data_IF_434295197410
#
_entry.id   IF_434295197410
#
_cell.length_a   1.000
_cell.length_b   1.000
_cell.length_c   1.000
_cell.angle_alpha   90.00
_cell.angle_beta   90.00
_cell.angle_gamma   90.00
#
_symmetry.space_group_name_H-M   'P 1'
#
loop_
_entity.id
_entity.type
_entity.pdbx_description
1 polymer ?
#
# COMPACT_ATOMS: atom_id res chain seq x y z
N UNK A 1 4.58 -27.74 -11.81
CA UNK A 1 4.56 -26.69 -11.65
C UNK A 1 4.18 -25.76 -10.53
N UNK A 2 4.48 -25.41 -10.10
CA UNK A 2 3.62 -25.00 -8.21
C UNK A 2 3.02 -23.79 -9.33
N UNK A 3 1.92 -23.60 -9.17
CA UNK A 3 1.49 -22.12 -9.18
C UNK A 3 1.37 -21.32 -8.34
N UNK A 4 2.33 -20.15 -8.50
CA UNK A 4 2.11 -19.26 -7.25
C UNK A 4 0.48 -18.35 -6.98
N UNK A 5 -0.03 -18.77 -5.97
CA UNK A 5 -1.56 -17.92 -5.80
C UNK A 5 -1.53 -16.59 -5.27
N UNK A 6 -1.13 -15.27 -6.13
CA UNK A 6 -1.10 -14.49 -6.16
C UNK A 6 -2.42 -13.55 -5.45
N UNK A 7 -3.44 -13.74 -5.74
CA UNK A 7 -4.65 -13.50 -4.74
C UNK A 7 -4.79 -13.98 -3.43
N UNK A 8 -4.28 -15.22 -2.58
CA UNK A 8 -4.03 -15.37 -1.62
C UNK A 8 -2.80 -14.14 -0.96
N UNK A 9 -1.87 -13.54 -1.56
CA UNK A 9 -0.74 -12.84 -1.07
C UNK A 9 -1.46 -11.66 -0.40
N UNK A 10 -0.90 -10.39 0.52
CA UNK A 10 -1.40 -9.40 0.98
C UNK A 10 -0.45 -8.54 -0.04
N UNK A 11 -0.92 -7.46 0.05
CA UNK A 11 -0.25 -5.71 -0.81
C UNK A 11 1.60 -6.16 -0.65
N UNK A 12 1.79 -6.53 0.75
CA UNK A 12 3.27 -6.36 1.00
C UNK A 12 3.73 -7.79 0.55
N UNK A 13 3.20 -8.73 0.31
CA UNK A 13 3.76 -9.98 0.38
C UNK A 13 3.76 -9.72 -1.24
N UNK A 14 2.74 -9.61 -1.99
CA UNK A 14 3.03 -9.53 -3.77
C UNK A 14 3.67 -8.89 -4.41
N UNK A 15 3.84 -7.54 -3.66
CA UNK A 15 4.95 -6.30 -3.76
C UNK A 15 6.59 -6.85 -3.78
N UNK A 16 7.02 -7.69 -2.49
CA UNK A 16 7.91 -8.26 -2.05
C UNK A 16 8.22 -9.59 -3.01
N UNK A 17 7.29 -10.28 -3.36
CA UNK A 17 7.47 -11.03 -4.41
C UNK A 17 8.23 -10.47 -5.86
N UNK A 18 7.06 -9.42 -6.40
CA UNK A 18 7.09 -9.34 -7.74
C UNK A 18 8.97 -8.48 -7.49
N UNK A 19 9.54 -7.76 -6.70
CA UNK A 19 10.54 -7.09 -6.45
C UNK A 19 11.77 -8.39 -6.00
N UNK A 20 11.42 -9.72 -6.02
CA UNK A 20 12.88 -11.11 -5.98
C UNK A 20 12.46 -11.58 -7.31
N UNK A 21 11.36 -11.18 -7.90
CA UNK A 21 11.09 -12.05 -9.26
C UNK A 21 10.40 -10.91 -10.10
N UNK A 22 11.68 -10.34 -10.86
CA UNK A 22 11.34 -9.03 -11.38
C UNK A 22 11.19 -9.27 -13.20
N UNK A 23 11.19 -11.04 -13.44
CA UNK A 23 11.02 -10.70 -14.44
C UNK A 23 9.77 -11.80 -14.91
N UNK A 24 9.03 -11.87 -14.08
CA UNK A 24 7.92 -12.78 -13.90
C UNK A 24 6.63 -11.79 -13.92
N UNK A 25 6.05 -11.96 -15.75
CA UNK A 25 5.12 -10.70 -15.90
C UNK A 25 3.59 -10.85 -15.55
N UNK A 26 3.47 -12.26 -14.71
CA UNK A 26 2.17 -12.45 -13.92
C UNK A 26 2.28 -11.93 -12.72
N UNK A 27 3.31 -11.87 -11.98
CA UNK A 27 3.48 -10.84 -10.55
C UNK A 27 3.38 -9.58 -11.06
N UNK A 28 4.04 -9.29 -11.72
CA UNK A 28 3.65 -7.70 -12.24
C UNK A 28 2.50 -7.51 -12.61
N UNK A 29 1.76 -8.28 -13.48
CA UNK A 29 0.12 -8.13 -13.36
C UNK A 29 -0.77 -7.93 -12.53
N UNK A 30 -0.50 -9.42 -11.51
CA UNK A 30 -1.03 -9.39 -10.58
C UNK A 30 -1.06 -7.43 -9.62
N UNK A 31 0.15 -7.22 -8.83
CA UNK A 31 0.34 -6.20 -8.40
C UNK A 31 -0.30 -4.81 -8.91
N UNK A 32 0.32 -4.75 -10.45
CA UNK A 32 -0.68 -3.36 -11.12
C UNK A 32 -1.65 -3.98 -10.91
N UNK A 33 -2.79 -4.75 -11.15
CA UNK A 33 -4.18 -4.96 -11.00
C UNK A 33 -4.55 -4.18 -9.89
N UNK A 34 -3.77 -5.13 -8.91
CA UNK A 34 -4.25 -4.92 -7.24
C UNK A 34 -3.82 -3.01 -6.79
N UNK A 35 -2.98 -2.00 -7.77
CA UNK A 35 -3.21 -1.01 -7.57
C UNK A 35 -4.04 0.14 -8.20
N UNK A 36 -4.49 -0.53 -9.19
CA UNK A 36 -5.83 -0.16 -9.95
C UNK A 36 -7.07 -0.01 -9.35
N UNK A 37 -7.46 -1.45 -8.17
CA UNK A 37 -8.81 -1.71 -7.89
C UNK A 37 -8.46 -0.79 -6.57
N UNK A 38 -7.45 0.01 -6.15
CA UNK A 38 -7.68 0.71 -5.13
C UNK A 38 -8.62 2.08 -5.34
N UNK A 39 -9.21 2.04 -4.65
CA UNK A 39 -10.01 3.40 -5.29
C UNK A 39 -8.99 4.70 -4.58
N UNK A 40 -9.01 5.77 -5.54
CA UNK A 40 -8.24 6.93 -5.65
C UNK A 40 -9.31 7.76 -4.62
N UNK A 41 -9.00 8.14 -3.63
CA UNK A 41 -9.80 8.91 -3.02
C UNK A 41 -9.65 10.13 -3.33
N UNK A 42 -10.63 11.28 -3.90
CA UNK A 42 -10.32 12.49 -4.02
C UNK A 42 -10.53 13.53 -2.88
N UNK A 43 -9.33 14.03 -2.88
CA UNK A 43 -9.27 14.52 -1.46
C UNK A 43 -9.75 16.26 -1.39
N UNK A 44 -9.63 16.70 -2.88
CA UNK A 44 -10.14 18.37 -2.71
C UNK A 44 -9.97 18.52 -4.74
N UNK A 45 -11.44 19.20 -4.77
CA UNK A 45 -11.95 19.66 -5.86
C UNK A 45 -11.48 20.88 -6.68
N UNK A 46 -10.49 21.87 -7.67
CA UNK A 46 -10.68 22.93 -7.49
C UNK A 46 -11.73 24.18 -7.71
N UNK A 47 -12.84 23.57 -7.17
CA UNK A 47 -13.47 24.65 -7.08
C UNK A 47 -14.27 24.34 -5.37
N UNK A 48 -13.65 23.72 -4.78
CA UNK A 48 -13.57 23.26 -3.48
C UNK A 48 -13.79 24.74 -2.72
N UNK A 49 -14.37 25.01 -1.96
CA UNK A 49 -14.13 26.58 -1.16
C UNK A 49 -13.24 26.48 0.21
N UNK A 50 -12.76 25.36 0.64
CA UNK A 50 -11.80 25.01 1.43
C UNK A 50 -11.02 24.17 1.01
N UNK A 51 -10.36 23.86 -0.52
CA UNK A 51 -9.48 23.13 -0.97
C UNK A 51 -7.89 23.17 -0.40
N UNK A 52 -7.78 23.98 -0.25
CA UNK A 52 -5.54 24.27 1.01
C UNK A 52 -6.65 23.75 1.81
N UNK A 53 -7.25 23.49 2.90
CA UNK A 53 -7.58 23.36 4.30
C UNK A 53 -7.67 21.73 3.58
N UNK A 54 -8.76 21.33 2.94
CA UNK A 54 -8.61 19.16 2.79
C UNK A 54 -7.07 18.66 2.04
N UNK A 55 -6.35 19.71 1.11
CA UNK A 55 -5.14 19.34 0.55
C UNK A 55 -4.62 19.31 1.93
N UNK A 56 -4.36 20.17 2.83
CA UNK A 56 -3.06 19.96 4.03
C UNK A 56 -3.81 18.68 5.29
N UNK A 57 -5.07 18.79 5.18
CA UNK A 57 -5.56 17.78 6.14
C UNK A 57 -4.63 16.32 5.49
N UNK A 58 -5.33 15.98 3.97
CA UNK A 58 -5.21 14.83 3.57
C UNK A 58 -3.54 14.76 3.27
N UNK A 59 -2.44 15.86 3.72
CA UNK A 59 -1.15 15.21 3.40
C UNK A 59 -0.96 14.97 5.10
N UNK A 60 -1.84 15.46 6.36
CA UNK A 60 -1.22 15.62 7.55
C UNK A 60 -1.84 13.71 8.03
N UNK A 61 -2.97 13.05 7.35
CA UNK A 61 -3.12 12.01 7.58
C UNK A 61 -2.30 11.07 7.00
N UNK A 62 -2.03 11.27 5.90
CA UNK A 62 -1.16 10.14 4.95
C UNK A 62 0.29 10.31 5.76
N UNK A 63 0.69 11.87 6.33
CA UNK A 63 1.97 11.45 7.24
C UNK A 63 2.23 10.39 8.60
N UNK A 64 0.82 11.14 8.77
CA UNK A 64 0.87 10.27 10.26
C UNK A 64 0.51 8.60 10.25
N UNK A 65 -0.28 7.98 9.19
CA UNK A 65 -0.24 7.21 8.60
C UNK A 65 0.46 6.22 8.24
N UNK A 66 1.54 6.65 7.59
CA UNK A 66 3.28 6.44 7.31
C UNK A 66 4.09 6.07 8.33
N UNK A 67 3.97 7.27 9.26
CA UNK A 67 4.45 7.16 10.97
C UNK A 67 4.07 6.02 11.97
N UNK A 68 2.60 5.49 11.99
CA UNK A 68 1.69 4.65 12.69
C UNK A 68 2.49 3.12 12.41
N UNK A 69 2.60 2.89 10.44
CA UNK A 69 2.95 1.93 10.04
C UNK A 69 4.27 1.45 10.64
N UNK A 70 5.06 2.35 11.07
CA UNK A 70 6.91 2.07 10.86
C UNK A 70 7.14 1.70 12.31
N UNK A 71 6.05 2.67 13.33
CA UNK A 71 6.01 1.80 14.37
C UNK A 71 4.86 0.44 14.89
N UNK A 72 4.01 0.17 14.14
CA UNK A 72 3.36 -1.37 14.13
C UNK A 72 4.61 -2.14 13.92
N UNK A 73 5.40 -1.64 12.95
CA UNK A 73 6.18 -3.15 12.45
C UNK A 73 7.15 -3.67 12.92
N UNK A 74 7.74 -2.11 13.80
CA UNK A 74 8.82 -2.39 14.86
C UNK A 74 8.57 -3.09 16.08
N UNK A 75 7.21 -3.09 16.53
CA UNK A 75 6.36 -4.06 17.49
C UNK A 75 5.85 -5.27 17.21
N UNK A 76 5.83 -5.54 16.12
CA UNK A 76 5.83 -6.90 15.30
C UNK A 76 6.93 -7.76 15.00
N UNK A 77 7.90 -7.70 15.23
CA UNK A 77 9.19 -7.77 15.59
C UNK A 77 9.46 -8.43 16.59
N UNK A 78 8.94 -7.60 17.82
CA UNK A 78 9.12 -8.04 19.29
C UNK A 78 8.32 -8.78 19.93
N UNK A 79 7.65 -9.71 18.88
CA UNK A 79 7.08 -10.96 19.80
C UNK A 79 6.82 -11.86 19.08
N UNK A 80 8.70 -12.47 18.82
CA UNK A 80 8.27 -13.86 18.41
C UNK A 80 10.19 -14.47 19.56
N UNK A 81 9.94 -13.75 20.26
CA UNK A 81 11.21 -14.50 21.17
C UNK A 81 10.75 -14.35 22.53
N UNK A 82 9.86 -15.53 22.62
CA UNK A 82 9.81 -15.71 23.98
C UNK A 82 8.88 -17.26 24.24
#
# INVERSE_FOLDING_TARGET
MSQTNYDAMSDAELKQYFLKHRGDHAALQAYLDRISQRPRRIIASPDDPNFDEKVQAAIRQKLEAAGSRSKQQANDSNVTNG
#
